data_IF_687070843211
#
_entry.id   IF_687070843211
#
_cell.length_a   1.000
_cell.length_b   1.000
_cell.length_c   1.000
_cell.angle_alpha   90.00
_cell.angle_beta   90.00
_cell.angle_gamma   90.00
#
_symmetry.space_group_name_H-M   'P 1'
#
loop_
_entity.id
_entity.type
_entity.pdbx_description
1 polymer ?
#
# COMPACT_ATOMS: atom_id res chain seq x y z
N UNK A 1 -13.13 -61.47 40.90
CA UNK A 1 -14.11 -60.57 38.98
C UNK A 1 -14.31 -59.46 39.65
N UNK A 2 -14.03 -58.72 40.20
CA UNK A 2 -14.89 -56.94 40.34
C UNK A 2 -13.51 -56.15 39.66
N UNK A 3 -14.02 -55.60 38.79
CA UNK A 3 -13.32 -53.90 38.48
C UNK A 3 -13.89 -53.51 37.09
N UNK A 4 -15.64 -53.03 37.33
CA UNK A 4 -15.86 -52.32 36.35
C UNK A 4 -16.37 -50.85 36.67
N UNK A 5 -16.60 -50.45 38.25
CA UNK A 5 -17.10 -49.30 38.35
C UNK A 5 -16.46 -47.86 38.49
N UNK A 6 -14.93 -48.07 38.44
CA UNK A 6 -14.11 -46.78 38.41
C UNK A 6 -14.26 -45.90 37.50
N UNK A 7 -14.25 -46.34 35.89
CA UNK A 7 -14.35 -45.58 35.04
C UNK A 7 -14.92 -44.82 34.70
N UNK A 8 -16.41 -44.11 35.07
CA UNK A 8 -17.62 -43.73 34.94
C UNK A 8 -17.55 -42.01 35.65
N UNK A 9 -16.99 -41.90 37.23
CA UNK A 9 -16.93 -40.92 37.46
C UNK A 9 -15.37 -40.02 36.95
N UNK A 10 -14.44 -40.36 36.44
CA UNK A 10 -14.00 -39.59 35.86
C UNK A 10 -13.46 -38.56 34.15
N UNK A 11 -14.86 -39.47 33.88
CA UNK A 11 -15.39 -38.61 32.62
C UNK A 11 -16.33 -37.90 32.78
N UNK A 12 -17.03 -37.66 33.61
CA UNK A 12 -17.92 -36.83 33.79
C UNK A 12 -17.75 -35.27 34.70
N UNK A 13 -16.42 -35.47 35.76
CA UNK A 13 -15.50 -34.42 35.95
C UNK A 13 -14.98 -33.35 35.09
N UNK A 14 -14.30 -34.53 34.04
CA UNK A 14 -13.47 -33.87 33.60
C UNK A 14 -14.25 -32.95 31.98
N UNK A 15 -15.42 -33.72 31.45
CA UNK A 15 -16.59 -32.57 30.98
C UNK A 15 -16.63 -31.41 31.54
N UNK A 16 -17.21 -31.36 32.96
CA UNK A 16 -17.92 -30.15 33.52
C UNK A 16 -16.74 -29.27 33.78
N UNK A 17 -15.77 -29.79 33.85
CA UNK A 17 -14.60 -28.70 33.77
C UNK A 17 -14.30 -27.96 32.66
N UNK A 18 -14.41 -28.74 31.57
CA UNK A 18 -14.09 -28.18 30.21
C UNK A 18 -15.09 -27.28 29.93
N UNK A 19 -16.42 -27.35 30.08
CA UNK A 19 -17.86 -26.57 29.94
C UNK A 19 -17.25 -25.15 30.64
N UNK A 20 -16.68 -25.45 31.84
CA UNK A 20 -16.67 -23.92 32.79
C UNK A 20 -15.66 -23.37 32.35
N UNK A 21 -14.56 -23.49 31.77
CA UNK A 21 -13.29 -23.13 30.71
C UNK A 21 -13.89 -22.02 29.90
N UNK A 22 -14.86 -22.84 28.79
CA UNK A 22 -15.12 -22.45 27.66
C UNK A 22 -16.13 -21.51 28.10
N UNK A 23 -16.91 -21.03 28.76
CA UNK A 23 -17.84 -20.14 29.26
C UNK A 23 -16.87 -19.22 29.91
N UNK A 24 -15.81 -18.93 30.89
CA UNK A 24 -15.34 -17.78 31.12
C UNK A 24 -14.47 -17.15 30.06
N UNK A 25 -13.69 -18.08 28.35
CA UNK A 25 -13.02 -17.83 27.62
C UNK A 25 -14.14 -16.59 27.02
N UNK A 26 -15.54 -17.16 26.89
CA UNK A 26 -16.32 -16.37 26.12
C UNK A 26 -17.10 -14.87 26.77
N UNK A 27 -17.20 -14.91 27.93
CA UNK A 27 -17.36 -13.36 28.67
C UNK A 27 -15.97 -12.63 28.84
N UNK A 28 -14.85 -13.40 29.01
CA UNK A 28 -13.90 -12.41 28.45
C UNK A 28 -13.55 -11.59 27.07
N UNK A 29 -13.87 -12.28 26.20
CA UNK A 29 -13.69 -11.87 24.79
C UNK A 29 -15.01 -10.83 24.66
N UNK A 30 -16.50 -11.43 25.21
CA UNK A 30 -17.68 -10.72 25.19
C UNK A 30 -17.23 -9.01 25.50
N UNK A 31 -16.55 -9.08 26.72
CA UNK A 31 -16.62 -7.89 27.55
C UNK A 31 -16.17 -6.60 27.14
N UNK A 32 -14.81 -6.48 26.04
CA UNK A 32 -13.65 -5.53 25.51
C UNK A 32 -14.65 -5.19 24.04
N UNK A 33 -15.24 -6.13 23.53
CA UNK A 33 -16.31 -5.59 22.25
C UNK A 33 -16.81 -5.01 22.15
N UNK A 34 -18.28 -4.70 23.79
CA UNK A 34 -19.07 -4.22 24.03
C UNK A 34 -18.51 -2.30 24.31
N UNK A 35 -17.48 -2.15 24.79
CA UNK A 35 -17.16 -0.87 25.40
C UNK A 35 -16.46 -0.14 24.08
N UNK A 36 -15.92 -0.73 22.92
CA UNK A 36 -15.49 -0.08 22.15
C UNK A 36 -16.48 0.41 21.06
N UNK A 37 -17.90 -0.02 20.82
CA UNK A 37 -18.76 0.16 19.95
C UNK A 37 -19.45 1.19 20.77
N UNK A 38 -19.45 0.89 22.01
CA UNK A 38 -20.16 2.09 22.51
C UNK A 38 -20.03 3.30 22.71
N UNK A 39 -18.34 3.44 22.76
CA UNK A 39 -17.63 4.42 22.61
C UNK A 39 -18.04 5.27 21.42
N UNK A 40 -17.70 4.43 19.72
CA UNK A 40 -17.92 5.04 18.96
C UNK A 40 -19.46 5.41 18.43
N UNK A 41 -20.71 5.08 19.30
CA UNK A 41 -21.26 5.03 18.82
C UNK A 41 -22.30 7.05 19.79
N UNK A 42 -21.46 6.73 20.97
CA UNK A 42 -21.68 8.05 21.90
C UNK A 42 -20.95 9.29 21.47
N UNK A 43 -19.79 9.37 19.95
CA UNK A 43 -19.42 10.28 19.73
C UNK A 43 -19.85 11.05 18.59
N UNK A 44 -21.15 10.53 18.28
CA UNK A 44 -21.89 11.25 16.25
C UNK A 44 -22.70 11.97 17.36
N UNK A 45 -22.73 13.46 17.59
CA UNK A 45 -23.37 14.86 16.99
C UNK A 45 -24.21 14.43 16.05
N UNK A 46 -25.75 14.53 16.71
CA UNK A 46 -26.77 15.47 15.72
C UNK A 46 -26.75 16.13 14.77
N UNK A 47 -26.88 16.84 14.10
CA UNK A 47 -27.49 18.06 12.85
C UNK A 47 -25.87 18.84 12.77
N UNK A 48 -25.61 18.46 11.49
CA UNK A 48 -24.57 19.50 11.18
C UNK A 48 -25.50 20.22 10.12
N UNK A 49 -25.57 21.61 10.28
CA UNK A 49 -26.18 22.02 8.87
C UNK A 49 -25.31 22.51 7.77
N UNK A 50 -26.34 22.38 6.24
CA UNK A 50 -25.23 22.71 4.96
C UNK A 50 -24.52 24.10 5.22
N UNK A 51 -23.48 23.95 5.12
CA UNK A 51 -22.78 25.45 4.97
C UNK A 51 -21.81 25.45 3.41
N UNK A 52 -22.03 26.61 2.98
CA UNK A 52 -21.64 27.17 1.69
C UNK A 52 -20.35 27.45 2.12
N UNK A 53 -19.25 27.45 0.75
CA UNK A 53 -17.63 27.47 1.30
C UNK A 53 -17.50 29.24 1.87
N UNK A 54 -16.71 29.64 3.10
CA UNK A 54 -16.55 31.02 3.30
C UNK A 54 -15.43 31.40 2.40
N UNK A 55 -15.94 32.36 1.01
CA UNK A 55 -14.56 33.69 0.97
C UNK A 55 -14.25 33.85 2.40
N UNK A 56 -12.78 33.37 2.19
CA UNK A 56 -11.96 34.24 3.78
C UNK A 56 -11.93 35.81 4.03
N UNK A 57 -11.38 35.97 4.57
CA UNK A 57 -10.39 36.75 5.13
C UNK A 57 -10.21 37.08 6.69
N UNK A 58 -9.13 36.40 7.41
CA UNK A 58 -8.98 36.97 8.89
C UNK A 58 -7.99 35.84 9.55
N UNK A 59 -6.86 36.93 10.00
CA UNK A 59 -5.55 36.23 11.00
C UNK A 59 -5.87 34.94 12.16
N UNK A 60 -4.76 34.61 12.23
CA UNK A 60 -4.28 34.29 13.30
C UNK A 60 -4.69 32.69 14.00
N UNK A 61 -3.89 32.07 14.77
CA UNK A 61 -3.61 30.96 15.54
C UNK A 61 -3.74 29.60 14.45
N UNK A 62 -2.46 28.79 14.83
CA UNK A 62 -2.69 27.26 15.28
C UNK A 62 -3.10 26.40 14.43
N UNK A 63 -1.93 26.57 13.03
CA UNK A 63 -2.25 25.91 12.18
C UNK A 63 -0.90 24.12 13.32
N UNK A 64 -2.20 23.63 13.82
CA UNK A 64 -1.68 22.18 13.95
C UNK A 64 -1.87 22.11 12.55
N UNK A 65 -0.76 21.95 11.92
CA UNK A 65 -0.68 20.60 11.15
C UNK A 65 -0.66 19.44 11.54
N UNK A 66 -2.02 19.12 10.72
CA UNK A 66 -2.51 17.69 11.31
C UNK A 66 -1.43 16.94 10.79
N UNK A 67 -0.09 16.17 11.32
CA UNK A 67 0.63 15.49 10.81
C UNK A 67 0.08 14.40 10.14
N UNK A 68 0.76 14.26 9.04
CA UNK A 68 0.10 13.08 7.98
C UNK A 68 -0.07 11.92 8.65
N UNK A 69 -1.07 11.46 8.94
CA UNK A 69 -1.66 10.12 9.47
C UNK A 69 -0.50 9.34 9.13
N UNK A 70 -0.13 8.20 9.58
CA UNK A 70 1.13 7.36 9.27
C UNK A 70 -0.01 6.10 7.95
N UNK A 71 0.57 6.35 7.08
CA UNK A 71 -0.09 5.65 6.11
C UNK A 71 -0.18 4.42 5.88
N UNK A 72 -1.74 3.96 6.77
CA UNK A 72 -1.61 2.72 6.96
C UNK A 72 -2.09 1.86 5.55
N UNK A 73 -1.73 0.70 6.06
CA UNK A 73 -1.54 -0.70 4.87
C UNK A 73 -3.39 -0.90 4.92
N UNK A 74 -3.86 -1.48 3.78
CA UNK A 74 -4.97 -1.81 3.35
C UNK A 74 -5.70 -0.79 1.83
N UNK A 75 -6.69 -1.12 1.70
CA UNK A 75 -7.67 -0.36 0.63
C UNK A 75 -8.52 1.13 0.86
N UNK A 76 -7.95 2.04 0.19
CA UNK A 76 -8.32 3.32 0.39
C UNK A 76 -8.94 3.98 -0.87
N UNK A 77 -10.26 3.94 -1.36
CA UNK A 77 -10.93 4.65 -2.17
C UNK A 77 -10.09 6.52 -2.36
N UNK A 78 -10.29 6.84 -3.36
CA UNK A 78 -9.96 8.05 -3.65
C UNK A 78 -10.28 8.76 -5.08
N UNK A 79 -11.83 9.63 -5.11
CA UNK A 79 -12.39 9.86 -6.40
C UNK A 79 -12.81 8.56 -6.69
N UNK A 80 -12.70 8.25 -7.91
CA UNK A 80 -13.07 7.06 -8.46
C UNK A 80 -11.92 5.66 -8.62
N UNK A 81 -10.41 6.32 -7.80
CA UNK A 81 -9.53 5.17 -8.03
C UNK A 81 -9.23 4.55 -6.51
N UNK A 82 -8.78 3.35 -6.72
CA UNK A 82 -8.31 2.61 -5.53
C UNK A 82 -7.09 2.55 -5.04
N UNK A 83 -6.32 2.85 -3.82
CA UNK A 83 -5.26 2.90 -3.84
C UNK A 83 -4.83 1.73 -2.37
N UNK A 84 -3.71 0.73 -3.18
CA UNK A 84 -3.83 -0.44 -2.03
C UNK A 84 -2.56 0.07 -1.73
N UNK A 85 -2.04 -0.35 -0.39
CA UNK A 85 -0.89 -0.05 0.10
C UNK A 85 -0.33 -1.40 1.08
N UNK A 86 0.72 -2.29 0.45
CA UNK A 86 1.20 -2.81 1.86
C UNK A 86 2.73 -2.40 1.90
N UNK A 87 3.07 -1.91 3.36
CA UNK A 87 4.34 -1.26 3.51
C UNK A 87 4.80 -0.15 2.50
N UNK A 88 5.90 -0.62 1.83
CA UNK A 88 5.92 0.28 1.11
C UNK A 88 5.71 -0.29 -0.93
N UNK A 89 4.50 -1.25 -0.93
CA UNK A 89 4.33 -1.71 -2.14
C UNK A 89 3.08 -0.53 -2.04
N UNK A 90 2.90 0.25 -3.60
CA UNK A 90 1.29 0.66 -3.81
C UNK A 90 1.09 -0.27 -4.90
N UNK A 91 0.21 -0.39 -5.07
CA UNK A 91 -0.57 -0.81 -6.84
C UNK A 91 -2.04 0.08 -6.09
N UNK A 92 -2.15 0.89 -7.72
CA UNK A 92 -2.90 2.07 -7.81
C UNK A 92 -4.29 1.12 -9.10
N UNK A 93 -5.63 1.08 -8.44
CA UNK A 93 -6.96 0.50 -9.84
C UNK A 93 -7.39 1.93 -9.63
N UNK A 94 -7.03 2.38 -11.26
CA UNK A 94 -7.81 3.22 -12.18
C UNK A 94 -8.97 2.68 -13.02
N UNK A 95 -10.41 3.47 -12.66
CA UNK A 95 -11.30 2.54 -13.70
C UNK A 95 -11.03 3.45 -15.27
N UNK A 96 -10.92 2.21 -16.03
CA UNK A 96 -10.77 2.65 -17.80
C UNK A 96 -11.73 2.00 -18.45
N UNK A 97 -12.66 2.45 -19.18
CA UNK A 97 -13.33 1.75 -19.85
C UNK A 97 -13.90 0.47 -19.76
N UNK A 98 -14.80 0.19 -18.72
CA UNK A 98 -15.51 -1.03 -18.76
C UNK A 98 -14.35 -2.17 -18.20
N UNK A 99 -13.67 -1.62 -17.31
CA UNK A 99 -12.44 -2.66 -16.76
C UNK A 99 -11.12 -1.76 -15.52
N UNK A 100 -10.28 -2.02 -15.29
CA UNK A 100 -9.15 -1.81 -14.51
C UNK A 100 -8.02 -1.83 -14.98
N UNK A 101 -7.03 -0.52 -14.79
CA UNK A 101 -6.01 -0.25 -15.25
C UNK A 101 -5.08 -0.37 -13.93
N UNK A 102 -3.84 -1.33 -14.03
CA UNK A 102 -2.75 -1.36 -12.47
C UNK A 102 -2.11 -0.59 -12.74
N UNK A 103 -1.27 0.12 -11.97
CA UNK A 103 -0.09 0.59 -11.85
C UNK A 103 0.40 -0.25 -10.01
N UNK A 104 2.06 -0.17 -10.52
CA UNK A 104 2.64 -0.33 -9.53
C UNK A 104 3.72 -0.01 -8.65
N UNK A 105 4.17 0.99 -7.47
CA UNK A 105 5.05 1.23 -7.77
C UNK A 105 5.69 1.24 -5.89
N UNK A 106 7.06 1.19 -5.29
CA UNK A 106 7.26 1.41 -4.24
C UNK A 106 7.48 2.64 -3.67
N UNK A 107 7.33 3.15 -2.34
CA UNK A 107 7.07 4.57 -1.74
C UNK A 107 8.15 4.59 -0.20
N UNK A 108 8.92 5.41 -0.24
CA UNK A 108 9.57 5.96 -1.42
C UNK A 108 10.23 4.77 -2.41
N UNK A 109 10.46 5.31 -3.89
CA UNK A 109 11.45 4.53 -4.87
C UNK A 109 12.37 3.69 -4.19
N UNK A 110 12.85 2.84 -4.60
CA UNK A 110 13.53 1.68 -4.24
C UNK A 110 14.72 1.67 -5.43
N UNK A 111 16.09 1.99 -5.06
CA UNK A 111 17.64 2.58 -5.68
C UNK A 111 18.38 1.58 -5.79
N UNK A 112 18.97 1.31 -6.77
CA UNK A 112 20.64 0.34 -6.48
C UNK A 112 21.54 1.41 -5.08
N UNK A 113 21.63 2.74 -5.61
CA UNK A 113 22.42 3.76 -5.91
C UNK A 113 21.77 5.09 -5.17
N UNK A 114 22.52 5.81 -4.35
CA UNK A 114 21.75 7.17 -4.15
C UNK A 114 21.52 8.24 -5.64
N UNK A 115 22.66 8.12 -5.80
CA UNK A 115 22.84 9.05 -7.57
C UNK A 115 21.54 8.57 -8.53
N UNK A 116 20.88 7.36 -8.23
CA UNK A 116 20.24 7.23 -9.66
C UNK A 116 18.99 8.17 -9.66
N UNK A 117 17.97 8.70 -8.89
CA UNK A 117 17.46 9.60 -8.92
C UNK A 117 17.58 11.21 -9.63
N UNK A 118 18.96 11.25 -9.31
CA UNK A 118 19.17 12.47 -10.09
C UNK A 118 19.43 11.92 -11.57
N UNK A 119 20.01 10.66 -12.19
CA UNK A 119 19.63 10.36 -13.45
C UNK A 119 18.68 10.09 -14.06
N UNK A 120 17.59 9.95 -13.05
CA UNK A 120 16.03 9.74 -13.94
C UNK A 120 15.53 11.39 -14.06
N UNK A 121 15.98 12.08 -13.52
CA UNK A 121 15.80 13.53 -13.72
C UNK A 121 16.14 14.45 -14.57
N UNK A 122 17.54 13.72 -15.49
CA UNK A 122 18.75 14.28 -16.28
C UNK A 122 17.93 15.33 -17.51
N UNK A 123 16.83 14.33 -18.25
CA UNK A 123 16.88 15.37 -19.15
C UNK A 123 15.43 16.34 -19.08
N UNK A 124 15.22 16.76 -17.44
CA UNK A 124 14.61 18.10 -16.98
C UNK A 124 15.76 18.89 -17.11
N UNK A 125 16.52 18.28 -16.44
CA UNK A 125 18.20 19.42 -15.96
C UNK A 125 18.58 19.77 -17.17
N UNK A 126 18.30 19.78 -18.34
CA UNK A 126 18.64 20.11 -19.63
C UNK A 126 19.91 21.63 -19.86
N UNK A 127 19.06 22.63 -18.93
CA UNK A 127 19.97 23.99 -18.86
C UNK A 127 21.14 23.83 -17.71
N UNK A 128 20.95 23.21 -16.68
CA UNK A 128 22.32 23.03 -15.95
C UNK A 128 23.22 21.82 -16.20
N UNK A 129 22.59 21.18 -16.79
CA UNK A 129 24.23 19.77 -17.38
C UNK A 129 24.07 20.40 -18.94
N UNK A 130 23.47 21.21 -19.56
CA UNK A 130 24.35 21.98 -20.68
C UNK A 130 23.98 20.74 -22.02
N UNK A 131 22.90 20.48 -21.89
CA UNK A 131 22.58 19.57 -23.01
C UNK A 131 22.34 19.84 -24.44
N UNK A 132 23.37 19.14 -25.46
CA UNK A 132 22.91 19.50 -26.45
C UNK A 132 21.99 19.25 -27.07
N UNK A 133 21.21 19.53 -28.41
CA UNK A 133 20.04 19.03 -29.34
C UNK A 133 19.65 18.06 -29.33
N UNK A 134 21.31 17.18 -29.71
CA UNK A 134 20.79 16.14 -29.78
C UNK A 134 20.76 15.13 -28.61
N UNK A 135 22.11 15.57 -27.75
CA UNK A 135 21.21 14.91 -26.53
C UNK A 135 20.13 14.88 -25.35
N UNK A 136 19.31 15.99 -26.15
CA UNK A 136 17.87 15.93 -26.02
C UNK A 136 17.00 15.00 -26.56
N UNK A 137 17.08 15.14 -28.20
CA UNK A 137 16.64 14.51 -28.68
C UNK A 137 16.63 12.69 -28.14
N UNK A 138 17.90 12.08 -27.60
CA UNK A 138 18.35 11.09 -27.61
C UNK A 138 17.65 10.67 -25.99
N UNK A 139 17.22 11.49 -25.15
CA UNK A 139 16.96 11.38 -24.11
C UNK A 139 15.84 11.71 -24.27
N UNK A 140 14.85 12.13 -24.92
CA UNK A 140 13.38 12.37 -25.29
C UNK A 140 12.89 10.73 -26.08
N UNK A 141 13.55 10.29 -26.94
CA UNK A 141 13.85 9.55 -27.24
C UNK A 141 13.72 7.98 -26.33
N UNK A 142 14.19 7.82 -25.10
CA UNK A 142 14.08 7.16 -24.23
C UNK A 142 12.95 6.99 -24.24
N UNK A 143 12.02 5.39 -23.68
CA UNK A 143 10.55 5.44 -22.73
C UNK A 143 10.88 5.91 -21.63
N UNK A 144 9.37 6.48 -20.84
CA UNK A 144 9.29 7.41 -19.94
C UNK A 144 9.81 6.02 -19.22
N UNK A 145 10.97 6.12 -18.08
CA UNK A 145 11.00 5.17 -17.10
C UNK A 145 9.66 5.51 -15.87
N UNK A 146 8.96 4.71 -15.75
CA UNK A 146 7.61 5.55 -14.96
C UNK A 146 7.79 4.81 -13.34
N UNK A 147 8.63 4.73 -12.84
CA UNK A 147 9.35 4.49 -11.12
C UNK A 147 8.79 3.48 -11.07
N UNK A 148 8.59 2.67 -11.62
CA UNK A 148 7.45 1.70 -11.20
C UNK A 148 7.60 0.46 -10.53
N UNK A 149 7.37 -0.90 -10.26
CA UNK A 149 7.48 -1.68 -9.36
C UNK A 149 7.59 -2.67 -10.53
N UNK A 150 8.17 -3.73 -10.64
CA UNK A 150 8.31 -4.74 -11.86
C UNK A 150 7.51 -5.76 -11.50
N UNK A 151 6.08 -5.82 -11.98
CA UNK A 151 5.58 -7.24 -11.43
C UNK A 151 5.33 -8.07 -12.80
N UNK A 152 5.88 -9.29 -12.38
CA UNK A 152 5.40 -10.02 -13.30
C UNK A 152 4.06 -10.80 -14.15
N UNK A 153 3.87 -10.74 -15.45
CA UNK A 153 2.83 -11.62 -15.95
C UNK A 153 1.48 -11.69 -15.32
N UNK A 154 2.58 -12.84 -14.67
CA UNK A 154 1.52 -14.43 -13.58
C UNK A 154 1.10 -12.94 -12.86
N UNK A 155 1.96 -12.34 -11.68
CA UNK A 155 1.67 -11.74 -9.97
C UNK A 155 0.80 -10.62 -11.10
N UNK A 156 0.87 -9.97 -11.58
CA UNK A 156 -0.29 -8.61 -12.32
C UNK A 156 -1.29 -9.66 -12.21
N UNK A 157 -1.71 -10.53 -13.03
CA UNK A 157 -2.86 -11.58 -13.39
C UNK A 157 -3.64 -12.09 -11.64
N UNK A 158 -2.41 -12.17 -11.05
CA UNK A 158 -2.84 -12.92 -9.31
C UNK A 158 -3.35 -11.75 -8.95
N UNK A 159 -3.17 -10.63 -8.45
CA UNK A 159 -3.19 -9.29 -8.13
C UNK A 159 -4.56 -8.84 -8.94
N UNK A 160 -5.00 -8.82 -10.23
CA UNK A 160 -6.23 -8.09 -10.38
C UNK A 160 -7.05 -9.12 -10.41
N UNK A 161 -7.29 -10.54 -9.94
CA UNK A 161 -8.08 -11.45 -9.65
C UNK A 161 -8.33 -11.30 -8.33
N UNK A 162 -7.04 -11.21 -7.26
CA UNK A 162 -7.70 -10.65 -5.97
C UNK A 162 -8.33 -9.36 -6.07
N UNK A 163 -8.19 -8.46 -6.26
CA UNK A 163 -8.69 -6.83 -6.72
C UNK A 163 -10.51 -7.47 -7.10
N UNK A 164 -10.53 -7.67 -8.10
CA UNK A 164 -11.70 -8.30 -8.48
C UNK A 164 -12.24 -9.13 -7.54
N UNK A 165 -11.76 -10.20 -6.76
CA UNK A 165 -12.41 -10.49 -5.80
C UNK A 165 -12.84 -10.03 -4.44
N UNK A 166 -12.20 -8.52 -3.77
CA UNK A 166 -12.23 -7.26 -3.10
C UNK A 166 -13.45 -6.51 -3.34
N UNK A 167 -13.66 -6.25 -5.20
CA UNK A 167 -14.38 -5.65 -5.46
C UNK A 167 -15.95 -6.09 -5.59
N UNK A 168 -15.92 -7.39 -5.29
CA UNK A 168 -17.43 -8.37 -5.82
C UNK A 168 -18.12 -8.50 -4.23
N UNK A 169 -17.12 -8.59 -3.30
CA UNK A 169 -17.11 -9.41 -2.35
C UNK A 169 -18.26 -8.59 -1.32
N UNK A 170 -18.85 -8.94 -0.42
CA UNK A 170 -19.95 -8.48 0.93
C UNK A 170 -19.28 -7.54 1.84
N UNK A 171 -19.90 -6.79 1.99
CA UNK A 171 -19.36 -5.76 2.96
C UNK A 171 -18.60 -6.62 4.21
N UNK A 172 -19.60 -7.30 4.48
CA UNK A 172 -18.91 -8.07 6.06
C UNK A 172 -17.52 -9.44 5.82
N UNK A 173 -17.47 -9.44 4.41
CA UNK A 173 -16.40 -10.53 3.60
C UNK A 173 -14.96 -9.14 3.22
N UNK A 174 -15.58 -8.16 2.63
CA UNK A 174 -14.66 -7.27 2.12
C UNK A 174 -13.28 -7.20 3.04
N UNK A 175 -13.26 -7.14 4.56
CA UNK A 175 -12.23 -7.24 5.16
C UNK A 175 -10.87 -8.17 4.87
N UNK A 176 -11.26 -9.53 4.77
CA UNK A 176 -10.79 -10.56 4.31
C UNK A 176 -10.24 -10.32 3.33
N UNK A 177 -10.86 -10.43 2.24
CA UNK A 177 -10.58 -10.12 0.87
C UNK A 177 -9.35 -9.24 0.71
N UNK A 178 -9.38 -8.23 1.15
CA UNK A 178 -8.18 -6.57 1.50
C UNK A 178 -7.35 -7.39 2.24
N UNK A 179 -7.53 -8.29 3.34
CA UNK A 179 -6.09 -8.81 4.07
C UNK A 179 -5.09 -9.51 2.76
N UNK A 180 -5.85 -10.68 2.09
CA UNK A 180 -5.45 -11.27 0.99
C UNK A 180 -4.96 -10.54 -0.15
N UNK A 181 -5.50 -9.79 -0.40
CA UNK A 181 -4.64 -8.82 -1.64
C UNK A 181 -3.74 -7.94 -1.05
N UNK A 182 -3.62 -7.84 0.29
CA UNK A 182 -2.46 -6.62 0.69
C UNK A 182 -1.42 -7.78 0.95
N UNK A 183 -1.79 -8.42 1.55
CA UNK A 183 -0.52 -9.48 1.93
C UNK A 183 0.35 -10.71 0.56
N UNK A 184 -0.46 -10.67 -0.73
CA UNK A 184 -0.08 -10.77 -1.83
C UNK A 184 0.45 -9.40 -2.39
N UNK A 185 -0.06 -8.65 -2.68
CA UNK A 185 1.04 -7.25 -2.16
C UNK A 185 2.46 -6.88 -1.99
N UNK A 186 2.21 -7.48 -1.12
CA UNK A 186 3.77 -7.51 0.11
C UNK A 186 4.81 -8.45 -0.71
N UNK A 187 3.79 -9.99 -0.74
CA UNK A 187 4.32 -11.24 -1.56
C UNK A 187 5.24 -10.47 -2.92
N UNK A 188 4.44 -10.10 -3.79
CA UNK A 188 4.96 -9.80 -5.00
C UNK A 188 6.00 -8.69 -5.05
N UNK A 189 5.73 -7.43 -4.03
CA UNK A 189 6.64 -6.56 -4.10
C UNK A 189 7.92 -7.18 -3.63
N UNK A 190 7.94 -7.87 -2.52
CA UNK A 190 9.66 -8.98 -2.27
C UNK A 190 10.27 -9.85 -3.29
N UNK A 191 9.73 -10.14 -4.02
CA UNK A 191 9.84 -10.82 -5.52
C UNK A 191 10.38 -9.85 -6.57
N UNK A 192 9.67 -8.76 -6.71
CA UNK A 192 9.75 -7.37 -7.75
C UNK A 192 11.19 -6.73 -7.15
N UNK A 193 11.85 -6.57 -6.14
CA UNK A 193 12.99 -5.68 -5.79
C UNK A 193 13.75 -5.95 -6.87
N UNK A 194 14.58 -6.61 -6.78
CA UNK A 194 15.82 -7.65 -7.85
C UNK A 194 15.75 -6.84 -9.57
N UNK A 195 14.50 -7.38 -10.15
CA UNK A 195 13.96 -7.01 -11.62
C UNK A 195 13.69 -5.79 -11.55
N UNK A 196 12.92 -4.69 -10.51
CA UNK A 196 13.00 -3.08 -10.48
C UNK A 196 14.40 -2.62 -10.40
N UNK A 197 15.33 -3.27 -9.35
CA UNK A 197 16.53 -2.62 -9.30
C UNK A 197 17.34 -2.92 -11.05
N UNK A 198 17.06 -4.19 -10.80
CA UNK A 198 17.86 -4.19 -12.52
C UNK A 198 17.79 -3.14 -13.45
N UNK A 199 16.36 -3.16 -13.74
CA UNK A 199 15.38 -2.56 -14.82
C UNK A 199 15.93 -1.01 -14.04
N UNK A 200 16.38 -0.46 -13.00
CA UNK A 200 16.61 1.26 -13.00
C UNK A 200 17.98 1.06 -13.41
N UNK A 201 18.81 0.12 -13.24
CA UNK A 201 20.02 0.43 -13.12
C UNK A 201 20.43 -0.07 -15.42
N UNK A 202 19.76 -0.74 -15.81
CA UNK A 202 19.78 -0.67 -16.96
C UNK A 202 19.35 0.71 -17.75
N UNK A 203 18.77 1.75 -17.11
CA UNK A 203 17.84 2.64 -17.78
C UNK A 203 18.61 4.23 -17.62
N UNK A 204 19.33 3.59 -15.94
CA UNK A 204 20.85 4.62 -15.91
C UNK A 204 21.85 4.50 -17.06
N UNK A 205 22.23 3.52 -16.99
CA UNK A 205 22.82 3.12 -17.76
C UNK A 205 22.54 3.76 -19.44
N UNK A 206 21.27 3.59 -19.93
CA UNK A 206 21.30 4.37 -21.18
C UNK A 206 21.39 5.57 -21.09
N UNK A 207 20.86 6.89 -19.92
CA UNK A 207 20.69 7.83 -19.75
C UNK A 207 22.85 8.15 -20.06
N UNK A 208 23.57 7.59 -18.90
CA UNK A 208 24.83 7.86 -18.90
C UNK A 208 25.74 7.63 -20.00
N UNK A 209 25.49 6.98 -21.28
CA UNK A 209 25.53 6.32 -22.45
C UNK A 209 25.67 7.69 -23.20
N UNK A 210 24.55 8.40 -23.36
CA UNK A 210 23.96 9.69 -23.52
C UNK A 210 24.71 11.19 -23.16
N UNK A 211 25.25 11.10 -22.15
CA UNK A 211 25.94 12.02 -21.45
C UNK A 211 27.63 11.94 -21.46
N UNK A 212 28.06 12.88 -21.53
CA UNK A 212 29.24 13.36 -21.31
C UNK A 212 30.07 12.50 -19.66
N UNK A 213 31.17 12.38 -19.55
CA UNK A 213 31.77 12.28 -18.18
C UNK A 213 31.36 13.17 -17.49
N UNK A 214 31.55 14.72 -17.30
CA UNK A 214 31.82 15.80 -16.91
C UNK A 214 30.19 15.81 -16.52
N UNK A 215 29.11 15.61 -17.40
CA UNK A 215 27.84 15.90 -16.96
C UNK A 215 27.58 14.80 -16.14
N UNK A 216 27.70 13.34 -16.29
CA UNK A 216 27.76 12.41 -15.38
C UNK A 216 28.21 12.47 -14.06
N UNK A 217 28.89 12.99 -13.83
CA UNK A 217 30.04 14.18 -12.50
C UNK A 217 29.72 14.85 -11.59
N UNK A 218 28.42 15.53 -12.64
CA UNK A 218 27.75 16.82 -12.06
C UNK A 218 26.37 15.97 -11.22
N UNK A 219 26.07 15.28 -11.80
CA UNK A 219 25.24 13.73 -11.39
C UNK A 219 25.07 13.17 -9.87
N UNK A 220 26.14 12.93 -9.68
CA UNK A 220 26.74 12.08 -8.91
C UNK A 220 27.24 12.63 -7.75
N UNK A 221 27.47 14.16 -7.31
CA UNK A 221 28.00 15.19 -6.52
C UNK A 221 27.13 15.60 -5.91
N UNK A 222 25.73 15.50 -6.12
CA UNK A 222 24.63 15.48 -5.41
C UNK A 222 24.34 14.46 -4.57
#
# INVERSE_FOLDING_TARGET
>A
MSSTETNSANADSTRRQQIIAIAMLVIFVGGAVGFGFWQWQSNRSPDEPLMDPPMGRGMGGGNFARMPEPQRDGVRKTGTSFTIRSGQAVMVALPSEGNWRFSYRYQPGKFSSPDQPSFLTAKYQSMALGLSDEQKKQLNALPAFVGGMIVSPDDQKKLEGLWKDYNTASDGDKPKREQVLVDELKNVAERSVQPTLAAVDEYVGKIKAVLTPEQVGKLQKK
#
